data_IF_864492250074
#
_entry.id   IF_864492250074
#
_cell.length_a   1.000
_cell.length_b   1.000
_cell.length_c   1.000
_cell.angle_alpha   90.00
_cell.angle_beta   90.00
_cell.angle_gamma   90.00
#
_symmetry.space_group_name_H-M   'P 1'
#
loop_
_entity.id
_entity.type
_entity.pdbx_description
1 polymer ?
#
# COMPACT_ATOMS: atom_id res chain seq x y z
N UNK A 1 -29.06 17.74 33.87
CA UNK A 1 -28.57 16.59 34.69
C UNK A 1 -28.13 16.01 33.12
N UNK A 2 -26.83 16.18 32.36
CA UNK A 2 -26.78 15.57 31.36
C UNK A 2 -25.55 14.19 31.59
N UNK A 3 -25.39 13.44 31.74
CA UNK A 3 -24.83 12.47 32.05
C UNK A 3 -23.05 12.78 31.45
N UNK A 4 -22.43 12.95 32.26
CA UNK A 4 -21.16 13.25 31.84
C UNK A 4 -20.69 11.79 31.06
N UNK A 5 -20.35 11.88 29.82
CA UNK A 5 -20.71 10.57 28.93
C UNK A 5 -19.25 10.51 28.92
N UNK A 6 -18.67 9.94 29.81
CA UNK A 6 -17.25 9.14 29.74
C UNK A 6 -17.04 8.70 28.34
N UNK A 7 -15.92 9.06 27.11
CA UNK A 7 -15.64 8.49 26.55
C UNK A 7 -15.81 6.90 26.28
N UNK A 8 -16.02 5.73 25.64
CA UNK A 8 -16.43 4.59 25.57
C UNK A 8 -14.88 3.93 25.65
N UNK A 9 -14.15 3.15 26.36
CA UNK A 9 -12.81 2.31 26.71
C UNK A 9 -12.67 2.09 25.61
N UNK A 10 -13.24 1.35 25.03
CA UNK A 10 -13.42 1.05 23.43
C UNK A 10 -13.00 1.94 22.16
N UNK A 11 -13.22 2.90 22.73
CA UNK A 11 -12.60 4.36 21.33
C UNK A 11 -10.98 4.45 21.99
N UNK A 12 -11.09 4.63 23.07
CA UNK A 12 -9.19 4.66 23.59
C UNK A 12 -8.28 3.36 22.97
N UNK A 13 -9.01 2.41 22.99
CA UNK A 13 -8.01 1.21 22.52
C UNK A 13 -8.21 1.47 21.15
N UNK A 14 -9.16 1.43 19.73
CA UNK A 14 -9.07 1.39 18.89
C UNK A 14 -8.34 2.71 18.11
N UNK A 15 -8.20 3.90 18.91
CA UNK A 15 -7.47 4.95 18.03
C UNK A 15 -5.66 5.13 19.01
N UNK A 16 -5.80 3.74 20.03
CA UNK A 16 -4.37 3.43 20.50
C UNK A 16 -3.75 2.93 19.56
N UNK A 17 -4.21 1.66 18.85
CA UNK A 17 -3.84 0.91 17.73
C UNK A 17 -3.68 1.21 16.63
N UNK A 18 -4.96 2.12 15.91
CA UNK A 18 -5.80 2.67 14.71
C UNK A 18 -4.11 3.57 14.74
N UNK A 19 -3.70 4.51 14.91
CA UNK A 19 -3.03 5.53 14.77
C UNK A 19 -1.73 4.85 14.60
N UNK A 20 -0.94 4.12 15.60
CA UNK A 20 0.44 3.72 14.58
C UNK A 20 0.74 2.55 14.09
N UNK A 21 -0.87 1.83 13.74
CA UNK A 21 -0.89 1.33 12.72
C UNK A 21 -0.55 1.34 11.05
N UNK A 22 -1.51 3.05 11.19
CA UNK A 22 -1.21 3.68 9.91
C UNK A 22 -0.16 4.06 10.13
N UNK A 23 0.30 4.98 10.64
CA UNK A 23 2.18 5.68 10.63
C UNK A 23 3.02 4.93 10.15
N UNK A 24 3.17 3.40 11.03
CA UNK A 24 4.24 2.42 11.20
C UNK A 24 3.73 2.06 9.30
N UNK A 25 2.81 1.89 8.89
CA UNK A 25 2.67 1.47 7.20
C UNK A 25 2.85 2.36 6.10
N UNK A 26 2.72 4.28 6.65
CA UNK A 26 2.98 4.68 5.84
C UNK A 26 4.38 5.09 5.78
N UNK A 27 5.43 5.36 7.06
CA UNK A 27 6.63 5.36 7.41
C UNK A 27 7.47 4.38 6.62
N UNK A 28 6.98 2.91 6.65
CA UNK A 28 7.47 1.44 5.60
C UNK A 28 7.12 1.88 4.26
N UNK A 29 6.02 2.15 3.88
CA UNK A 29 5.29 2.19 2.37
C UNK A 29 6.76 3.37 1.80
N UNK A 30 6.60 4.65 2.31
CA UNK A 30 7.38 5.82 1.86
C UNK A 30 8.93 5.13 2.03
N UNK A 31 9.55 4.82 3.01
CA UNK A 31 10.83 3.95 2.78
C UNK A 31 11.54 3.20 1.91
N UNK A 32 10.04 2.07 1.79
CA UNK A 32 10.40 1.08 0.40
C UNK A 32 10.04 1.63 -1.14
N UNK A 33 9.52 3.05 -1.35
CA UNK A 33 9.64 3.51 -2.37
C UNK A 33 11.11 4.41 -2.19
N UNK A 34 11.08 4.69 -1.54
CA UNK A 34 12.64 5.84 -1.56
C UNK A 34 13.96 4.62 -1.83
N UNK A 35 13.80 3.31 -1.00
CA UNK A 35 14.65 2.57 -1.41
C UNK A 35 14.95 2.03 -2.91
N UNK A 36 13.87 1.81 -3.29
CA UNK A 36 13.60 0.71 -4.31
C UNK A 36 13.77 2.08 -5.98
N UNK A 37 13.26 3.23 -5.47
CA UNK A 37 13.76 4.54 -6.01
C UNK A 37 15.52 4.70 -6.32
N UNK A 38 16.26 5.09 -5.37
CA UNK A 38 17.40 5.16 -4.84
C UNK A 38 18.39 4.33 -5.04
N UNK A 39 17.88 3.05 -5.37
CA UNK A 39 18.96 2.11 -5.57
C UNK A 39 18.26 1.64 -7.04
N UNK A 40 17.74 2.12 -7.57
CA UNK A 40 17.11 1.83 -8.49
C UNK A 40 16.84 0.63 -9.78
N UNK A 41 16.03 -0.35 -8.62
CA UNK A 41 15.62 -1.08 -8.42
C UNK A 41 14.24 -1.57 -9.76
N UNK A 42 14.30 -2.22 -10.52
CA UNK A 42 13.50 -2.37 -12.16
C UNK A 42 12.23 -2.90 -11.16
N UNK A 43 11.49 -1.30 -11.02
CA UNK A 43 9.45 -1.75 -10.75
C UNK A 43 8.90 -0.98 -11.73
N UNK A 44 7.93 -1.76 -11.74
CA UNK A 44 6.54 -1.38 -12.94
C UNK A 44 5.95 0.11 -12.51
N UNK A 45 5.67 1.43 -13.46
CA UNK A 45 5.16 2.49 -13.12
C UNK A 45 3.73 2.17 -11.94
N UNK A 46 2.67 1.07 -12.41
CA UNK A 46 1.70 0.35 -11.40
C UNK A 46 1.84 -0.06 -10.53
N UNK A 47 3.35 -0.41 -9.94
CA UNK A 47 3.42 -0.71 -8.59
C UNK A 47 3.68 0.51 -7.76
N UNK A 48 4.95 1.08 -8.33
CA UNK A 48 4.48 2.35 -7.71
C UNK A 48 3.21 3.33 -7.04
N UNK A 49 2.80 3.57 -8.33
CA UNK A 49 1.22 4.14 -7.85
C UNK A 49 0.30 3.13 -6.75
N UNK A 50 0.47 1.85 -6.77
CA UNK A 50 0.03 1.60 -5.60
C UNK A 50 0.42 1.33 -4.19
N UNK A 51 1.46 1.74 -4.06
CA UNK A 51 2.45 1.89 -3.01
C UNK A 51 2.00 3.54 -2.74
N UNK A 52 1.95 4.66 -3.43
CA UNK A 52 1.44 5.73 -3.40
C UNK A 52 -0.04 5.69 -2.68
N UNK A 53 -1.04 4.95 -3.51
CA UNK A 53 -2.49 5.07 -3.15
C UNK A 53 -2.67 4.45 -1.36
N UNK A 54 -1.57 3.59 -0.74
CA UNK A 54 -1.59 3.22 0.46
C UNK A 54 -1.18 4.24 1.12
N UNK A 55 -0.25 5.25 0.74
CA UNK A 55 0.32 5.98 1.74
C UNK A 55 -0.90 7.52 1.45
N UNK A 56 -1.55 7.05 0.35
CA UNK A 56 -2.52 8.06 0.39
C UNK A 56 -3.47 7.56 1.58
N UNK A 57 -3.89 6.78 1.64
CA UNK A 57 -4.75 5.98 2.59
C UNK A 57 -4.91 6.04 3.70
N UNK A 58 -3.40 5.56 4.19
CA UNK A 58 -2.67 5.93 5.49
C UNK A 58 -2.82 7.41 6.06
N UNK A 59 -2.39 8.51 4.80
CA UNK A 59 -2.41 10.03 5.41
C UNK A 59 -3.63 10.29 5.76
N UNK A 60 -5.13 10.01 4.82
CA UNK A 60 -6.02 10.66 5.04
C UNK A 60 -6.76 9.92 6.21
N UNK A 61 -6.49 9.13 6.91
CA UNK A 61 -6.93 7.80 7.80
C UNK A 61 -6.50 9.01 9.11
N UNK A 62 -5.47 9.54 8.69
CA UNK A 62 -4.50 9.98 9.89
C UNK A 62 -5.12 11.40 10.03
N UNK A 63 -5.69 12.31 9.29
CA UNK A 63 -6.13 13.61 8.98
C UNK A 63 -6.55 14.34 10.56
N UNK A 64 -7.17 14.00 10.66
CA UNK A 64 -7.74 14.49 12.67
C UNK A 64 -6.71 14.40 13.30
N UNK A 65 -5.57 13.33 13.43
CA UNK A 65 -4.54 13.26 14.16
C UNK A 65 -3.32 14.58 14.07
N UNK A 66 -2.92 14.26 12.79
CA UNK A 66 -2.48 15.31 12.32
C UNK A 66 -2.88 17.27 12.13
N UNK A 67 -3.54 17.12 12.77
CA UNK A 67 -4.30 18.53 12.29
C UNK A 67 -4.24 18.64 14.11
N UNK A 68 -4.21 18.38 15.11
CA UNK A 68 -4.23 18.04 16.27
C UNK A 68 -5.83 18.26 17.05
N UNK A 69 -6.81 17.53 15.90
CA UNK A 69 -7.85 17.86 16.18
C UNK A 69 -8.82 16.65 16.41
N UNK A 70 -7.91 15.70 16.89
CA UNK A 70 -8.31 14.28 16.83
C UNK A 70 -9.44 14.46 18.69
N UNK A 71 -10.32 14.21 18.83
CA UNK A 71 -10.80 14.65 19.82
C UNK A 71 -10.08 13.23 21.75
N UNK A 72 -9.47 14.07 21.74
CA UNK A 72 -8.61 13.59 23.28
C UNK A 72 -9.96 13.95 24.03
N UNK A 73 -10.13 13.31 25.18
CA UNK A 73 -11.29 12.79 26.43
C UNK A 73 -11.74 14.30 27.23
N UNK A 74 -10.52 15.09 27.31
CA UNK A 74 -10.30 16.38 27.87
C UNK A 74 -11.24 17.62 27.11
N UNK A 75 -11.63 17.81 25.85
CA UNK A 75 -12.27 18.97 25.02
C UNK A 75 -13.25 17.80 24.02
N UNK A 76 -14.73 18.52 24.85
CA UNK A 76 -15.99 18.44 23.25
C UNK A 76 -16.00 19.29 22.60
N UNK A 77 -14.79 19.57 22.18
CA UNK A 77 -14.58 20.38 21.20
C UNK A 77 -14.56 19.37 19.68
N UNK A 78 -15.75 20.13 18.80
CA UNK A 78 -15.98 19.13 17.55
C UNK A 78 -15.41 19.11 16.83
N UNK A 79 -14.53 18.55 16.15
CA UNK A 79 -12.95 18.89 14.69
C UNK A 79 -14.09 19.74 13.70
N UNK A 80 -12.85 20.80 13.29
CA UNK A 80 -13.36 21.51 12.50
C UNK A 80 -14.58 20.71 10.72
N UNK A 81 -15.91 21.23 10.39
CA UNK A 81 -16.06 20.57 9.99
C UNK A 81 -15.94 20.19 8.37
N UNK A 82 -15.03 20.90 7.57
CA UNK A 82 -14.45 20.69 6.56
C UNK A 82 -13.12 19.61 6.56
N UNK A 83 -12.71 19.76 7.81
CA UNK A 83 -11.45 18.95 7.70
C UNK A 83 -12.35 17.39 8.06
N UNK A 84 -13.28 17.68 8.77
CA UNK A 84 -14.07 16.28 9.07
C UNK A 84 -14.68 15.49 7.59
N UNK A 85 -15.24 16.29 6.56
CA UNK A 85 -15.91 15.90 5.80
C UNK A 85 -14.82 15.23 4.76
N UNK A 86 -13.77 16.29 4.44
CA UNK A 86 -12.52 15.81 3.63
C UNK A 86 -11.59 14.84 4.21
N UNK A 87 -11.72 14.25 5.90
CA UNK A 87 -11.67 12.82 5.75
C UNK A 87 -12.10 12.10 5.49
N UNK A 88 -13.58 12.25 5.91
CA UNK A 88 -14.50 11.40 5.22
C UNK A 88 -14.40 10.59 3.98
N UNK A 89 -14.71 11.76 2.97
CA UNK A 89 -14.53 11.98 1.85
C UNK A 89 -13.49 11.13 0.73
N UNK A 90 -11.95 11.31 1.98
CA UNK A 90 -10.93 10.79 0.96
C UNK A 90 -10.92 9.15 1.64
N UNK A 91 -11.45 8.90 2.67
CA UNK A 91 -11.23 7.28 3.53
C UNK A 91 -12.55 6.63 2.41
N UNK A 92 -13.49 6.84 2.33
CA UNK A 92 -14.57 6.35 1.89
C UNK A 92 -14.07 6.07 0.15
N UNK A 93 -12.92 7.04 -0.26
CA UNK A 93 -12.85 7.08 -1.69
C UNK A 93 -11.56 6.39 -2.09
N UNK A 94 -10.60 5.98 -1.08
CA UNK A 94 -9.26 5.59 -0.70
C UNK A 94 -9.37 3.74 -0.71
N UNK A 95 -10.46 3.19 -0.35
CA UNK A 95 -10.81 1.79 -0.62
C UNK A 95 -11.01 1.27 -1.70
N UNK A 96 -12.23 1.83 -2.69
CA UNK A 96 -11.96 1.45 -4.03
C UNK A 96 -10.53 1.75 -4.78
N UNK A 97 -10.06 2.92 -4.67
CA UNK A 97 -8.57 3.17 -5.31
C UNK A 97 -7.74 2.21 -4.94
N UNK A 98 -7.24 1.82 -3.89
CA UNK A 98 -6.24 0.75 -3.41
C UNK A 98 -6.64 -0.75 -3.84
N UNK A 99 -8.49 -0.82 -4.15
CA UNK A 99 -8.39 -2.61 -4.64
C UNK A 99 -8.27 -2.15 -6.39
N UNK A 100 -8.90 -0.57 -6.97
CA UNK A 100 -8.69 -0.70 -8.27
C UNK A 100 -6.94 -0.51 -9.15
N UNK A 101 -5.95 -0.05 -8.31
CA UNK A 101 -4.39 -0.26 -7.98
C UNK A 101 -3.75 -1.60 -8.09
N UNK A 102 -4.66 -2.33 -7.32
CA UNK A 102 -4.10 -4.00 -6.97
C UNK A 102 -4.54 -4.57 -7.92
N UNK A 103 -5.78 -4.79 -8.87
CA UNK A 103 -6.42 -4.77 -10.29
C UNK A 103 -5.51 -4.66 -11.31
N UNK A 104 -4.93 -3.36 -11.32
CA UNK A 104 -4.04 -2.99 -12.37
C UNK A 104 -2.50 -3.44 -12.25
N UNK A 105 -2.11 -3.78 -11.06
CA UNK A 105 -1.09 -4.58 -10.91
C UNK A 105 -0.79 -5.78 -11.17
N UNK A 106 -2.67 -6.36 -11.27
CA UNK A 106 -2.70 -7.75 -11.41
C UNK A 106 -2.66 -8.08 -12.92
N UNK A 107 -3.43 -6.78 -13.62
CA UNK A 107 -3.45 -6.69 -15.05
C UNK A 107 -1.78 -6.97 -15.69
N UNK A 108 -1.26 -5.64 -14.99
CA UNK A 108 0.37 -5.66 -15.67
C UNK A 108 0.81 -6.95 -15.55
N UNK A 109 0.59 -7.82 -13.97
CA UNK A 109 1.43 -9.27 -13.77
C UNK A 109 0.92 -10.16 -14.97
N UNK A 110 -0.17 -9.68 -15.32
CA UNK A 110 -0.89 -10.99 -15.98
C UNK A 110 -0.28 -11.16 -17.56
N UNK A 111 -0.20 -9.94 -17.77
CA UNK A 111 0.30 -9.29 -19.63
C UNK A 111 1.59 -9.46 -19.49
N UNK A 112 2.51 -9.62 -18.58
CA UNK A 112 3.87 -9.93 -18.20
C UNK A 112 3.74 -11.52 -18.65
N UNK A 113 3.16 -12.28 -17.57
CA UNK A 113 3.39 -13.04 -17.81
C UNK A 113 2.88 -14.24 -18.71
N UNK A 114 1.44 -13.76 -19.40
CA UNK A 114 1.39 -14.04 -20.68
C UNK A 114 2.05 -13.88 -21.84
N UNK A 115 2.88 -12.73 -21.21
CA UNK A 115 4.06 -12.50 -22.71
C UNK A 115 5.34 -13.12 -22.86
N UNK A 116 5.70 -13.83 -21.80
CA UNK A 116 6.93 -14.93 -21.56
C UNK A 116 6.73 -15.85 -21.86
N UNK A 117 5.15 -16.30 -22.13
CA UNK A 117 4.84 -17.75 -22.68
C UNK A 117 4.53 -17.30 -24.47
N UNK A 118 4.53 -16.49 -24.98
CA UNK A 118 4.75 -16.88 -26.28
C UNK A 118 5.54 -16.10 -26.95
N UNK A 119 6.33 -17.74 -27.13
CA UNK A 119 7.75 -17.62 -27.88
C UNK A 119 8.20 -17.59 -28.66
N UNK A 120 7.12 -17.24 -29.62
CA UNK A 120 7.22 -16.17 -31.56
C UNK A 120 8.04 -15.06 -31.12
N UNK A 121 8.62 -15.01 -31.40
CA UNK A 121 10.03 -13.79 -31.43
C UNK A 121 9.65 -12.72 -32.26
N UNK A 122 8.35 -12.44 -32.06
CA UNK A 122 7.96 -10.95 -32.67
C UNK A 122 7.75 -10.43 -31.01
N UNK A 123 8.51 -10.44 -30.04
CA UNK A 123 8.19 -10.20 -29.07
C UNK A 123 8.18 -8.65 -28.12
N UNK A 124 8.74 -7.74 -29.72
CA UNK A 124 9.24 -6.22 -28.80
C UNK A 124 8.06 -5.53 -28.67
N UNK A 125 7.32 -5.99 -30.04
CA UNK A 125 5.63 -5.06 -29.98
C UNK A 125 5.04 -5.02 -28.48
N UNK A 126 4.94 -6.36 -28.20
CA UNK A 126 3.68 -6.70 -26.59
C UNK A 126 4.32 -5.91 -25.72
N UNK A 127 5.87 -6.01 -25.20
CA UNK A 127 6.48 -5.07 -24.00
C UNK A 127 6.07 -3.80 -24.29
N UNK A 128 5.25 -3.31 -24.99
CA UNK A 128 4.62 -2.05 -25.39
C UNK A 128 3.54 -1.86 -24.66
N UNK A 129 2.39 -2.96 -24.60
CA UNK A 129 0.78 -3.18 -24.55
C UNK A 129 0.93 -2.94 -23.18
N UNK A 130 2.10 -3.90 -21.56
CA UNK A 130 2.31 -3.77 -20.65
C UNK A 130 2.69 -2.85 -20.21
N UNK A 131 3.22 -1.54 -20.70
CA UNK A 131 3.50 0.07 -20.41
C UNK A 131 2.17 0.90 -20.13
N UNK A 132 1.03 0.40 -20.36
CA UNK A 132 0.15 1.40 -20.85
C UNK A 132 -0.42 2.28 -19.83
N UNK A 133 -0.31 3.43 -19.66
CA UNK A 133 -0.60 4.81 -18.71
C UNK A 133 -1.69 4.54 -18.37
N UNK A 134 -3.16 4.10 -18.87
CA UNK A 134 -4.63 3.90 -18.88
C UNK A 134 -4.67 2.96 -17.33
N UNK A 135 -3.68 1.66 -17.21
CA UNK A 135 -3.86 1.32 -16.04
C UNK A 135 -3.22 2.08 -14.81
N UNK A 136 -2.92 3.07 -14.91
CA UNK A 136 -2.69 4.43 -13.39
C UNK A 136 -3.64 5.22 -13.82
N UNK A 137 -4.03 5.76 -14.77
CA UNK A 137 -4.80 7.02 -14.94
C UNK A 137 -6.14 7.08 -14.66
N UNK A 138 -6.52 5.41 -15.11
CA UNK A 138 -8.03 4.87 -14.48
C UNK A 138 -8.43 4.97 -13.00
N UNK A 139 -7.63 4.50 -12.36
CA UNK A 139 -8.11 4.25 -10.73
C UNK A 139 -7.60 5.79 -9.96
N UNK A 140 -6.73 6.54 -10.31
CA UNK A 140 -6.57 7.97 -9.62
C UNK A 140 -8.04 8.67 -9.93
N UNK A 141 -8.35 8.73 -11.62
CA UNK A 141 -9.27 9.50 -12.14
C UNK A 141 -10.77 9.05 -11.00
N UNK A 142 -11.14 7.98 -11.31
CA UNK A 142 -11.71 7.41 -10.25
C UNK A 142 -12.24 7.53 -9.06
N UNK A 143 -10.56 7.61 -8.12
CA UNK A 143 -10.50 8.34 -6.96
C UNK A 143 -11.22 9.77 -6.98
N UNK A 144 -10.52 10.66 -7.67
CA UNK A 144 -10.83 11.95 -7.68
C UNK A 144 -12.40 11.81 -7.85
N UNK A 145 -12.66 11.45 -8.96
CA UNK A 145 -14.59 12.07 -9.10
C UNK A 145 -15.20 11.42 -7.71
N UNK A 146 -14.98 9.65 -7.28
CA UNK A 146 -15.21 9.71 -5.99
C UNK A 146 -15.38 10.94 -5.14
N UNK A 147 -14.35 10.77 -4.51
CA UNK A 147 -13.70 12.22 -3.82
C UNK A 147 -14.68 13.06 -3.98
N UNK A 148 -14.74 13.73 -5.10
CA UNK A 148 -15.73 14.80 -5.35
C UNK A 148 -16.81 14.30 -5.18
N UNK A 149 -17.61 13.58 -5.46
CA UNK A 149 -19.08 13.30 -5.05
C UNK A 149 -19.12 13.04 -3.49
N UNK A 150 -18.59 12.89 -2.92
CA UNK A 150 -18.50 12.50 -1.82
C UNK A 150 -18.01 13.82 -0.61
N UNK A 151 -17.79 14.98 -1.24
CA UNK A 151 -17.62 16.24 -0.82
C UNK A 151 -18.66 16.81 -1.04
N UNK A 152 -19.36 16.77 -2.55
CA UNK A 152 -20.52 17.36 -2.39
C UNK A 152 -21.34 16.95 -2.03
N UNK A 153 -21.67 15.75 -1.35
CA UNK A 153 -22.77 14.76 -0.44
C UNK A 153 -22.80 15.63 0.62
N UNK A 154 -21.75 15.42 1.29
CA UNK A 154 -21.43 16.07 2.28
C UNK A 154 -21.58 17.33 2.73
N UNK A 155 -20.97 18.42 1.94
CA UNK A 155 -21.84 19.91 1.77
C UNK A 155 -23.43 19.85 1.47
N UNK A 156 -23.82 19.09 1.07
CA UNK A 156 -25.87 19.30 0.85
C UNK A 156 -25.90 18.82 1.56
N UNK A 157 -25.27 18.39 2.89
CA UNK A 157 -26.04 17.34 3.76
C UNK A 157 -25.15 17.35 5.68
N UNK A 158 -25.07 18.53 5.56
CA UNK A 158 -24.10 18.85 6.59
C UNK A 158 -24.13 18.10 7.96
N UNK A 159 -25.16 17.88 8.19
CA UNK A 159 -25.82 16.97 9.42
C UNK A 159 -25.74 15.56 9.38
N UNK A 160 -25.14 15.35 8.13
CA UNK A 160 -24.43 13.76 8.10
C UNK A 160 -23.37 13.55 7.78
N UNK A 161 -22.15 14.34 8.26
CA UNK A 161 -21.32 14.47 8.33
C UNK A 161 -20.78 14.13 10.03
N UNK A 162 -20.56 13.09 10.35
CA UNK A 162 -20.19 12.91 11.92
C UNK A 162 -18.98 12.30 12.27
N UNK A 163 -18.65 13.00 13.94
CA UNK A 163 -17.75 12.44 14.10
C UNK A 163 -18.22 11.45 15.62
N UNK A 164 -18.49 10.13 14.81
CA UNK A 164 -18.91 8.72 15.91
C UNK A 164 -18.00 8.86 17.16
N UNK A 165 -18.12 8.77 18.17
CA UNK A 165 -17.21 8.84 19.81
C UNK A 165 -16.65 7.55 19.53
N UNK A 166 -17.00 6.63 18.19
CA UNK A 166 -16.73 5.10 18.59
C UNK A 166 -15.79 4.78 17.53
N UNK A 167 -15.69 5.95 16.20
CA UNK A 167 -14.74 5.63 15.05
C UNK A 167 -13.67 6.78 15.31
N UNK A 168 -12.34 5.96 15.02
CA UNK A 168 -11.10 7.05 15.12
C UNK A 168 -10.86 8.39 13.88
N UNK A 169 -12.35 7.68 12.99
CA UNK A 169 -12.07 9.24 11.90
C UNK A 169 -13.67 9.28 11.54
N UNK A 170 -14.10 10.52 11.02
CA UNK A 170 -15.05 10.90 10.48
C UNK A 170 -15.61 10.37 9.31
N UNK A 171 -16.91 10.12 9.48
CA UNK A 171 -17.80 9.18 8.67
C UNK A 171 -18.98 9.94 8.22
N UNK A 172 -19.27 9.36 6.91
CA UNK A 172 -21.06 10.28 6.30
C UNK A 172 -22.07 8.74 7.41
N UNK A 173 -22.71 9.54 7.74
CA UNK A 173 -23.75 8.98 8.63
C UNK A 173 -25.20 8.92 7.53
N UNK A 174 -24.69 8.09 6.98
CA UNK A 174 -26.25 7.29 5.80
C UNK A 174 -25.53 6.10 5.48
N UNK A 175 -26.57 5.14 5.46
CA UNK A 175 -26.48 3.75 4.99
C UNK A 175 -25.84 4.26 2.93
N UNK A 176 -26.39 4.97 2.56
CA UNK A 176 -26.37 4.90 1.02
C UNK A 176 -24.56 5.54 0.73
N UNK A 177 -23.87 6.19 0.78
CA UNK A 177 -22.43 6.19 1.33
C UNK A 177 -22.26 4.92 1.15
N UNK A 178 -21.87 4.14 2.62
CA UNK A 178 -21.89 3.20 3.00
C UNK A 178 -21.95 1.76 1.28
N UNK A 179 -23.19 1.35 1.96
CA UNK A 179 -23.60 0.77 0.84
C UNK A 179 -22.72 0.95 -0.57
N UNK A 180 -22.95 2.03 -1.02
CA UNK A 180 -22.54 2.17 -2.66
C UNK A 180 -20.99 1.79 -2.80
N UNK A 181 -20.21 2.49 -1.38
CA UNK A 181 -18.71 2.31 -1.46
C UNK A 181 -18.51 0.59 -1.40
N UNK A 182 -19.47 -0.37 -0.25
CA UNK A 182 -19.13 -1.37 -0.60
C UNK A 182 -19.43 -2.10 -1.74
N UNK A 183 -20.28 -2.01 -2.26
CA UNK A 183 -20.58 -2.69 -3.81
C UNK A 183 -19.75 -2.08 -4.83
N UNK A 184 -18.96 -1.39 -4.50
CA UNK A 184 -18.14 -0.35 -5.80
C UNK A 184 -16.64 -1.64 -5.32
N UNK A 185 -16.70 -1.79 -3.96
CA UNK A 185 -15.13 -2.58 -3.60
C UNK A 185 -15.39 -4.01 -4.03
N UNK A 186 -17.09 -4.51 -3.93
CA UNK A 186 -17.31 -5.85 -4.12
C UNK A 186 -16.91 -6.15 -5.33
N UNK A 187 -17.31 -5.39 -6.20
CA UNK A 187 -17.44 -5.47 -7.87
C UNK A 187 -16.16 -5.26 -8.21
N UNK A 188 -14.93 -4.43 -7.69
CA UNK A 188 -13.72 -3.90 -8.22
C UNK A 188 -12.94 -5.53 -7.30
N UNK A 189 -13.15 -6.18 -6.29
CA UNK A 189 -12.26 -7.42 -5.43
C UNK A 189 -12.61 -8.58 -6.23
N UNK A 190 -14.33 -8.64 -6.85
CA UNK A 190 -14.05 -9.70 -7.80
C UNK A 190 -13.64 -9.66 -9.42
N UNK A 191 -13.64 -8.69 -9.87
CA UNK A 191 -12.85 -8.61 -10.84
C UNK A 191 -11.26 -8.71 -10.17
N UNK A 192 -10.96 -8.44 -9.50
CA UNK A 192 -9.21 -9.20 -9.13
C UNK A 192 -8.98 -10.43 -8.64
N UNK A 193 -10.16 -10.79 -8.06
CA UNK A 193 -9.93 -12.35 -8.05
C UNK A 193 -10.49 -12.74 -9.13
N UNK A 194 -11.34 -12.56 -10.31
CA UNK A 194 -10.85 -13.37 -11.83
C UNK A 194 -9.31 -13.46 -12.52
N UNK A 195 -8.82 -12.01 -12.79
CA UNK A 195 -7.72 -11.81 -13.02
C UNK A 195 -6.60 -12.86 -11.99
N UNK A 196 -6.80 -12.43 -10.94
CA UNK A 196 -5.71 -13.85 -10.36
C UNK A 196 -5.56 -15.05 -10.20
N UNK A 197 -7.04 -15.64 -10.51
CA UNK A 197 -7.17 -17.06 -11.02
C UNK A 197 -7.09 -17.24 -12.55
N UNK A 198 -6.56 -16.58 -13.47
CA UNK A 198 -6.34 -16.50 -14.74
C UNK A 198 -5.11 -16.71 -14.85
N UNK A 199 -4.25 -15.77 -13.71
CA UNK A 199 -2.95 -15.80 -13.44
C UNK A 199 -2.58 -17.30 -13.22
N UNK A 200 -3.24 -17.84 -11.99
CA UNK A 200 -3.26 -18.66 -11.73
C UNK A 200 -2.93 -20.28 -12.65
N UNK A 201 -4.11 -20.06 -13.46
CA UNK A 201 -3.94 -20.90 -14.74
C UNK A 201 -2.75 -20.64 -15.59
N UNK A 202 -2.36 -19.29 -15.56
CA UNK A 202 -1.59 -19.36 -16.73
C UNK A 202 -0.22 -20.28 -16.12
N UNK A 203 0.23 -19.77 -14.93
CA UNK A 203 1.45 -20.24 -14.26
C UNK A 203 1.41 -21.82 -14.04
N UNK A 204 0.21 -22.62 -13.74
CA UNK A 204 -0.08 -23.68 -14.21
C UNK A 204 0.11 -24.37 -15.58
N UNK A 205 -0.16 -23.96 -16.11
CA UNK A 205 0.14 -24.00 -17.90
C UNK A 205 1.47 -24.00 -18.56
N UNK A 206 1.85 -22.93 -17.91
CA UNK A 206 3.61 -22.87 -18.45
C UNK A 206 4.36 -23.95 -17.16
N UNK A 207 4.28 -24.38 -16.02
CA UNK A 207 4.68 -25.53 -15.55
C UNK A 207 4.74 -26.77 -16.20
N UNK A 208 3.50 -26.86 -16.74
CA UNK A 208 2.94 -28.44 -17.50
C UNK A 208 4.41 -28.31 -18.37
N UNK A 209 4.05 -26.97 -19.38
CA UNK A 209 4.50 -27.19 -20.61
C UNK A 209 6.19 -27.42 -20.58
N UNK A 210 6.71 -26.72 -19.71
CA UNK A 210 8.19 -26.26 -19.33
C UNK A 210 8.60 -27.62 -18.58
N UNK A 211 7.62 -28.71 -18.13
CA UNK A 211 8.04 -30.31 -18.17
C UNK A 211 8.88 -31.30 -18.94
N UNK A 212 7.72 -30.60 -19.78
CA UNK A 212 7.73 -31.28 -21.68
C UNK A 212 9.21 -31.15 -22.53
N UNK A 213 9.65 -29.56 -22.14
CA UNK A 213 11.28 -29.40 -22.96
C UNK A 213 12.47 -29.18 -22.11
N UNK A 214 13.19 -29.96 -22.17
CA UNK A 214 14.53 -29.26 -21.01
C UNK A 214 14.81 -28.37 -21.92
N UNK A 215 14.77 -27.13 -21.88
CA UNK A 215 14.90 -25.63 -22.56
C UNK A 215 16.41 -25.40 -21.33
N UNK A 216 17.74 -24.97 -22.19
CA UNK A 216 18.72 -24.85 -21.72
C UNK A 216 19.41 -23.11 -22.15
N UNK A 217 17.45 -22.43 -21.55
CA UNK A 217 17.68 -21.21 -21.67
C UNK A 217 17.02 -20.17 -20.82
N UNK A 218 17.89 -19.37 -20.12
CA UNK A 218 17.95 -18.95 -18.74
C UNK A 218 16.64 -18.17 -18.60
N UNK A 219 15.51 -18.36 -18.78
CA UNK A 219 14.35 -18.32 -18.59
C UNK A 219 14.12 -17.58 -16.78
N UNK A 220 13.26 -16.65 -16.64
CA UNK A 220 13.23 -15.86 -15.67
C UNK A 220 12.58 -17.05 -14.10
N UNK A 221 13.23 -17.51 -13.72
CA UNK A 221 12.84 -18.31 -12.87
C UNK A 221 11.35 -18.61 -12.44
N UNK A 222 10.55 -19.85 -12.82
CA UNK A 222 8.74 -19.68 -12.57
C UNK A 222 8.92 -19.40 -10.96
N UNK A 223 10.01 -19.55 -10.33
CA UNK A 223 9.80 -19.08 -8.30
C UNK A 223 9.68 -17.71 -8.11
N UNK A 224 10.40 -16.98 -9.38
CA UNK A 224 10.18 -15.23 -9.08
C UNK A 224 8.39 -14.65 -9.57
N UNK A 225 7.82 -15.25 -10.47
CA UNK A 225 6.12 -15.44 -10.31
C UNK A 225 5.61 -16.05 -9.69
N UNK A 226 5.83 -17.14 -8.96
CA UNK A 226 4.89 -17.58 -8.30
C UNK A 226 5.41 -16.97 -6.58
N UNK A 227 6.28 -16.61 -6.09
CA UNK A 227 6.07 -15.96 -5.01
C UNK A 227 5.57 -14.47 -4.99
N UNK A 228 5.60 -13.71 -6.29
CA UNK A 228 4.64 -12.54 -6.66
C UNK A 228 3.22 -13.05 -6.34
N UNK A 229 2.97 -13.84 -6.66
CA UNK A 229 1.43 -14.57 -6.49
C UNK A 229 1.24 -14.81 -5.47
N UNK A 230 1.74 -15.61 -4.21
CA UNK A 230 1.50 -15.75 -3.09
C UNK A 230 1.14 -14.70 -2.20
N UNK A 231 2.23 -13.29 -2.95
CA UNK A 231 2.28 -11.99 -2.17
C UNK A 231 0.98 -11.37 -2.35
N UNK A 232 0.38 -11.58 -3.41
CA UNK A 232 -1.00 -10.53 -4.10
C UNK A 232 -2.36 -11.76 -3.23
N UNK A 233 -1.90 -13.48 -3.53
CA UNK A 233 -3.11 -13.78 -2.72
C UNK A 233 -3.49 -13.55 -1.52
N UNK A 234 -2.19 -13.09 -0.76
CA UNK A 234 -1.99 -13.13 0.98
C UNK A 234 -2.91 -11.86 0.75
N UNK A 235 -2.25 -10.63 0.18
CA UNK A 235 -3.16 -9.46 0.06
C UNK A 235 -4.64 -9.02 -0.02
N UNK A 236 -5.05 -10.44 -1.23
CA UNK A 236 -6.34 -10.64 -1.53
C UNK A 236 -6.89 -11.13 -0.73
N UNK A 237 -6.92 -12.22 0.32
CA UNK A 237 -7.28 -12.69 1.21
C UNK A 237 -7.80 -11.39 2.24
N UNK A 238 -6.73 -10.91 2.64
CA UNK A 238 -7.40 -9.40 3.39
C UNK A 238 -8.21 -9.08 3.30
N UNK A 239 -7.68 -8.58 2.31
CA UNK A 239 -8.70 -7.48 1.29
C UNK A 239 -10.13 -8.05 1.25
N UNK A 240 -10.07 -9.05 0.79
CA UNK A 240 -12.06 -9.75 1.27
C UNK A 240 -12.11 -10.04 2.54
N UNK A 241 -11.47 -10.37 3.81
CA UNK A 241 -11.87 -10.06 5.08
C UNK A 241 -12.49 -8.78 5.46
N UNK A 242 -11.58 -7.89 5.21
CA UNK A 242 -12.42 -6.01 4.94
C UNK A 242 -13.28 -6.05 4.25
N UNK A 243 -14.04 -5.82 3.17
CA UNK A 243 -14.80 -6.06 2.53
C UNK A 243 -16.18 -6.67 3.00
N UNK A 244 -15.68 -7.57 3.37
CA UNK A 244 -16.79 -8.78 4.34
C UNK A 244 -17.45 -7.89 5.22
N UNK A 245 -16.12 -7.74 6.55
CA UNK A 245 -16.29 -6.57 7.49
C UNK A 245 -17.31 -5.32 7.04
N UNK A 246 -16.88 -4.87 6.33
CA UNK A 246 -17.30 -3.72 5.94
C UNK A 246 -18.93 -3.30 5.52
N UNK A 247 -19.28 -4.80 5.14
CA UNK A 247 -20.65 -5.05 4.23
C UNK A 247 -21.14 -5.59 5.82
N UNK A 248 -21.42 -6.05 6.37
CA UNK A 248 -21.45 -6.47 7.92
C UNK A 248 -21.73 -5.27 8.64
N UNK A 249 -20.92 -4.15 8.69
CA UNK A 249 -21.03 -2.98 9.07
C UNK A 249 -22.28 -2.07 8.65
N UNK A 250 -22.00 -2.45 7.43
CA UNK A 250 -22.92 -1.21 6.36
C UNK A 250 -24.37 -2.10 6.84
N UNK A 251 -24.74 -3.15 7.04
CA UNK A 251 -25.64 -3.84 7.40
C UNK A 251 -26.26 -3.89 8.83
N UNK A 252 -25.66 -3.69 9.74
CA UNK A 252 -25.85 -3.84 11.23
C UNK A 252 -25.12 -2.79 12.03
N UNK A 253 -26.16 -1.85 12.18
CA UNK A 253 -25.93 -0.94 13.41
C UNK A 253 -25.03 -0.71 14.56
N UNK A 254 -25.71 -1.91 14.90
CA UNK A 254 -24.90 -2.18 16.43
C UNK A 254 -22.96 -3.26 16.39
N UNK A 255 -22.71 -3.81 15.19
CA UNK A 255 -21.38 -4.09 15.31
C UNK A 255 -20.28 -3.85 15.60
N UNK A 256 -19.24 -4.40 15.99
CA UNK A 256 -18.26 -3.91 17.08
C UNK A 256 -17.19 -3.31 16.32
N UNK A 257 -17.09 -1.99 16.44
CA UNK A 257 -16.49 -0.91 15.35
C UNK A 257 -15.14 -1.48 15.34
N UNK A 258 -14.18 -1.89 16.60
CA UNK A 258 -13.20 -2.24 16.45
C UNK A 258 -12.72 -3.39 15.59
N UNK A 259 -13.48 -4.11 15.24
CA UNK A 259 -13.48 -5.02 14.00
C UNK A 259 -12.95 -4.42 12.63
N UNK A 260 -14.04 -3.64 12.59
CA UNK A 260 -13.24 -2.91 10.94
C UNK A 260 -11.75 -1.49 11.19
N UNK A 261 -11.85 -1.10 12.70
CA UNK A 261 -10.75 -0.48 12.34
C UNK A 261 -9.36 -1.54 12.18
N UNK A 262 -9.48 -2.11 13.02
CA UNK A 262 -8.33 -3.32 12.89
C UNK A 262 -8.23 -3.78 11.38
N UNK A 263 -9.26 -4.16 10.32
CA UNK A 263 -9.28 -4.59 9.21
C UNK A 263 -8.95 -3.64 8.25
N UNK A 264 -9.32 -2.17 8.40
CA UNK A 264 -8.90 -1.19 7.68
C UNK A 264 -6.85 -1.18 7.64
N UNK A 265 -6.82 -0.68 9.01
CA UNK A 265 -5.91 0.00 9.39
C UNK A 265 -4.72 -1.41 9.15
N UNK A 266 -5.07 -2.81 9.07
CA UNK A 266 -4.34 -4.20 9.10
C UNK A 266 -4.28 -4.01 7.37
N UNK A 267 -5.07 -3.71 6.49
CA UNK A 267 -4.37 -4.01 4.90
C UNK A 267 -2.65 -3.23 4.31
N UNK A 268 -3.15 -2.03 4.32
CA UNK A 268 -1.38 -1.44 4.60
C UNK A 268 -0.35 -1.72 5.42
N UNK A 269 -0.57 -2.05 6.57
CA UNK A 269 0.45 -3.06 7.11
C UNK A 269 1.32 -4.37 6.57
N UNK A 270 -0.11 -5.03 6.15
CA UNK A 270 0.08 -6.42 5.42
C UNK A 270 1.08 -5.89 4.62
N UNK A 271 0.26 -5.35 3.78
CA UNK A 271 1.06 -4.56 1.56
C UNK A 271 2.57 -4.53 2.67
N UNK A 272 2.95 -3.02 3.29
CA UNK A 272 4.68 -2.73 3.54
C UNK A 272 4.82 -3.82 4.46
N UNK A 273 4.32 -5.08 4.97
CA UNK A 273 5.14 -5.60 5.64
C UNK A 273 5.74 -6.80 3.93
N UNK A 274 4.61 -7.58 3.63
CA UNK A 274 5.50 -8.15 2.33
C UNK A 274 5.78 -7.59 1.31
N UNK A 275 5.56 -6.49 0.95
CA UNK A 275 6.83 -5.36 -0.10
C UNK A 275 8.01 -4.75 0.29
N UNK A 276 7.97 -5.50 1.67
CA UNK A 276 9.40 -4.79 2.31
C UNK A 276 10.22 -6.00 2.85
N UNK A 277 9.48 -7.33 2.69
CA UNK A 277 10.17 -8.47 2.79
C UNK A 277 10.88 -9.18 1.52
N UNK A 278 10.97 -7.95 0.76
CA UNK A 278 11.24 -8.57 -0.99
C UNK A 278 12.59 -8.82 -0.56
N UNK A 279 13.39 -9.73 -0.93
CA UNK A 279 14.42 -9.48 -1.02
C UNK A 279 15.82 -9.12 -1.56
N UNK A 280 15.10 -8.73 -2.66
CA UNK A 280 16.18 -7.34 -3.50
C UNK A 280 15.96 -5.95 -2.47
N UNK A 281 15.14 -5.64 -1.78
CA UNK A 281 14.92 -4.51 -0.46
C UNK A 281 15.88 -4.72 0.48
N UNK A 282 15.31 -6.16 0.91
CA UNK A 282 16.38 -6.47 1.90
C UNK A 282 17.92 -6.67 2.11
N UNK A 283 17.94 -7.17 0.78
CA UNK A 283 19.83 -7.38 0.85
C UNK A 283 20.22 -5.81 -0.03
N UNK A 284 19.19 -4.36 -0.23
CA UNK A 284 19.50 -3.24 0.08
C UNK A 284 20.20 -2.12 1.16
N UNK A 285 18.67 -3.15 1.87
CA UNK A 285 18.93 -2.54 3.38
C UNK A 285 19.68 -3.67 4.24
N UNK A 286 20.23 -4.63 4.24
CA UNK A 286 21.67 -5.11 4.60
C UNK A 286 22.73 -4.65 4.37
N UNK A 287 23.02 -3.94 3.09
CA UNK A 287 24.17 -3.78 2.32
C UNK A 287 24.26 -2.38 2.92
N UNK A 288 23.34 -1.36 3.09
CA UNK A 288 23.11 0.46 3.34
C UNK A 288 23.66 -0.12 5.27
N UNK A 289 22.95 -1.40 5.92
CA UNK A 289 23.14 -1.25 7.48
C UNK A 289 24.65 -1.54 7.53
N UNK A 290 25.89 -2.55 6.86
CA UNK A 290 26.52 -2.49 6.60
C UNK A 290 27.70 -1.22 6.70
N UNK A 291 27.43 -0.61 5.79
CA UNK A 291 27.72 0.27 5.37
C UNK A 291 27.89 1.59 6.56
N UNK A 292 26.80 1.99 7.12
CA UNK A 292 26.30 2.90 8.34
C UNK A 292 27.41 1.92 9.51
N UNK A 293 26.89 1.10 9.83
CA UNK A 293 27.94 0.21 10.98
C UNK A 293 29.20 0.62 10.75
N UNK A 294 29.71 -0.25 9.72
CA UNK A 294 31.66 0.33 9.25
C UNK A 294 32.35 1.21 9.42
N UNK A 295 31.26 2.58 9.12
CA UNK A 295 31.39 3.96 9.27
C UNK A 295 31.44 4.41 10.61
N UNK A 296 30.91 3.82 11.56
CA UNK A 296 31.06 4.28 12.97
C UNK A 296 31.78 3.67 13.93
N UNK A 297 31.87 2.30 13.33
CA UNK A 297 33.62 1.97 13.83
C UNK A 297 34.57 2.75 13.37
N UNK A 298 35.19 2.82 12.44
CA UNK A 298 35.89 4.18 12.24
C UNK A 298 36.08 5.52 12.69
N UNK A 299 34.55 6.14 13.35
CA UNK A 299 34.90 6.71 13.78
C UNK A 299 35.18 7.00 15.23
N UNK A 300 34.80 5.57 15.48
CA UNK A 300 35.25 5.37 17.10
C UNK A 300 36.49 4.90 17.50
N UNK A 301 37.18 4.73 16.54
CA UNK A 301 38.59 4.60 16.23
C UNK A 301 39.74 6.11 16.49
N UNK A 302 39.16 7.02 15.38
CA UNK A 302 39.75 8.18 15.52
C UNK A 302 39.55 8.81 16.51
N UNK A 303 38.30 8.82 17.43
CA UNK A 303 38.49 9.42 18.67
C UNK A 303 39.52 9.05 19.94
N UNK A 304 40.18 7.72 19.62
CA UNK A 304 41.12 7.00 20.91
C UNK A 304 42.25 7.36 20.11
N UNK A 305 42.80 7.43 18.91
CA UNK A 305 44.04 7.85 18.13
C UNK A 305 44.22 9.32 18.01
N UNK A 306 43.63 10.28 18.87
CA UNK A 306 43.53 11.83 18.75
C UNK A 306 44.35 11.82 19.77
N UNK A 307 45.37 11.56 20.26
CA UNK A 307 46.84 11.66 20.95
C UNK A 307 47.90 11.68 20.25
N UNK A 308 48.02 12.94 19.68
CA UNK A 308 49.62 12.48 19.11
C UNK A 308 49.39 12.05 17.44
N UNK A 309 49.27 12.52 16.52
CA UNK A 309 50.42 12.90 15.38
C UNK A 309 49.55 13.08 14.11
N UNK A 310 50.54 14.14 13.41
CA UNK A 310 50.65 14.76 12.11
C UNK A 310 50.04 14.32 11.10
N UNK A 311 49.02 14.87 9.75
CA UNK A 311 48.93 14.74 9.14
C UNK A 311 49.25 14.78 8.05
N UNK A 312 49.39 13.48 6.69
CA UNK A 312 49.21 13.54 5.10
C UNK A 312 48.68 12.41 5.10
N UNK A 313 47.58 12.11 4.76
CA UNK A 313 47.01 11.18 3.08
C UNK A 313 45.88 11.53 2.86
N UNK A 314 45.81 11.57 1.03
CA UNK A 314 44.86 11.65 -0.15
C UNK A 314 43.89 10.70 -0.18
N UNK A 315 42.61 10.41 0.48
CA UNK A 315 41.84 9.19 0.61
C UNK A 315 41.11 9.65 -0.95
N UNK A 316 41.78 8.70 -2.22
CA UNK A 316 40.99 8.65 -3.52
C UNK A 316 39.55 7.49 -3.31
N UNK A 317 38.69 8.33 -3.19
CA UNK A 317 37.26 7.54 -3.58
C UNK A 317 37.48 7.09 -5.03
N UNK A 318 37.72 5.97 -5.14
CA UNK A 318 37.70 4.57 -6.08
C UNK A 318 36.02 4.41 -6.42
N UNK A 319 35.33 4.77 -7.51
CA UNK A 319 34.11 4.65 -8.07
C UNK A 319 34.25 2.95 -7.81
N UNK A 320 32.93 2.14 -7.82
CA UNK A 320 33.31 0.97 -7.96
C UNK A 320 31.74 1.06 -9.08
N UNK A 321 32.38 1.17 -10.30
CA UNK A 321 31.76 0.53 -11.86
C UNK A 321 30.44 -0.35 -11.85
N UNK A 322 29.13 0.17 -11.72
CA UNK A 322 28.24 -0.05 -12.27
C UNK A 322 28.74 -1.07 -13.46
N UNK A 323 28.62 -2.24 -13.73
CA UNK A 323 28.97 -3.31 -14.58
C UNK A 323 27.13 -3.80 -15.12
N UNK A 324 27.68 -2.72 -16.18
CA UNK A 324 26.72 -2.60 -17.45
C UNK A 324 26.56 -3.87 -18.35
N UNK A 325 25.92 -4.78 -17.59
CA UNK A 325 26.04 -6.29 -18.68
C UNK A 325 25.26 -5.87 -19.76
N UNK A 326 26.00 -5.81 -20.87
CA UNK A 326 25.74 -5.42 -22.39
C UNK A 326 26.26 -6.53 -22.83
N UNK A 327 25.25 -7.63 -22.86
CA UNK A 327 25.96 -8.95 -23.93
C UNK A 327 24.18 -9.39 -24.73
N UNK A 328 24.89 -8.92 -26.28
CA UNK A 328 23.96 -9.36 -27.62
C UNK A 328 22.41 -8.71 -27.44
#
# INVERSE_FOLDING_TARGET
MASRNSIPEAYRISVTFWIPMHFTSLAGIILIQLTTWFARLVRGRVWYGFMTSLAIFCLSSCLLYISGQQPTSDLDQAPNYFLCLTQAALVYSDEPLAIHMLLSLLLELYWKVSSAHSQNGKTLEKHKRASSPWLLILPYASWCLLTIAFLVFGLRNPSKVVFSGHNPYCALDQSVPRIFNSVVCAILLLATMIVLAMIAVRLVMIKINCQSQPQTGALPSLGEYLGLFIRFTLILIFGVIAVIISIIFAIEDNSPIMYHVIAQAGVPLVAMIIFGSQKDVLLVWRDLGRRCLGRVRTMGMFRLASGKTSMTSKCRCSNPVLHKCEND
#
